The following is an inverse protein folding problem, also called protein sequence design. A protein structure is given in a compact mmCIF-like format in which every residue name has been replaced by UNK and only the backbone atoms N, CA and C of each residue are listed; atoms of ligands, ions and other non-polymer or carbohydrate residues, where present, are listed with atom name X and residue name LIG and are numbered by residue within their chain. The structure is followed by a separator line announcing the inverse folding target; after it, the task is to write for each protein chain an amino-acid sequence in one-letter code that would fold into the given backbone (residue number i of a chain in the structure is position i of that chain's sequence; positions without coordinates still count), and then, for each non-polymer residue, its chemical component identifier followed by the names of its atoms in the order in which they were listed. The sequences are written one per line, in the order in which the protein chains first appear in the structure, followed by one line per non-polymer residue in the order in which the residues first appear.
data_IF_510241444157
#
_entry.id   IF_510241444157
#
_cell.length_a   1.000
_cell.length_b   1.000
_cell.length_c   1.000
_cell.angle_alpha   90.00
_cell.angle_beta   90.00
_cell.angle_gamma   90.00
#
_symmetry.space_group_name_H-M   'P 1'
#
loop_
_entity.id
_entity.type
_entity.pdbx_description
1 polymer ?
#
# COMPACT_ATOMS: atom_id res chain seq x y z
N UNK A 1 -13.69 2.88 21.56
CA UNK A 1 -13.26 3.83 20.39
C UNK A 1 -14.49 4.51 19.47
N UNK A 2 -14.58 5.83 19.38
CA UNK A 2 -15.89 6.16 18.79
C UNK A 2 -15.86 6.02 17.14
N UNK A 3 -16.90 6.48 16.21
CA UNK A 3 -16.91 6.10 14.74
C UNK A 3 -15.70 6.57 14.42
N UNK A 4 -15.27 8.15 14.53
CA UNK A 4 -13.83 8.96 13.99
C UNK A 4 -12.58 7.45 14.11
N UNK A 5 -12.54 7.14 15.41
CA UNK A 5 -11.53 6.63 15.69
C UNK A 5 -11.12 5.22 15.31
N UNK A 6 -12.25 4.86 14.73
CA UNK A 6 -12.66 3.50 14.22
C UNK A 6 -12.16 3.38 12.81
N UNK A 7 -12.45 4.58 12.28
CA UNK A 7 -11.85 4.91 10.25
C UNK A 7 -10.06 3.98 10.50
N UNK A 8 -9.66 4.56 11.53
CA UNK A 8 -8.10 3.93 11.51
C UNK A 8 -7.78 3.19 11.12
N UNK A 9 -8.79 1.64 11.87
CA UNK A 9 -9.30 0.29 12.26
C UNK A 9 -10.06 -0.50 10.83
N UNK A 10 -10.31 -0.01 10.24
CA UNK A 10 -10.63 -0.72 9.08
C UNK A 10 -10.68 -1.96 9.04
N UNK A 11 -11.10 -2.31 8.25
CA UNK A 11 -10.77 -3.85 6.98
C UNK A 11 -9.92 -3.40 6.10
N UNK A 12 -10.14 -2.36 6.04
CA UNK A 12 -9.67 -1.82 4.25
C UNK A 12 -9.49 -0.26 4.29
N UNK A 13 -8.86 0.09 3.10
CA UNK A 13 -8.46 1.07 2.77
C UNK A 13 -9.04 1.61 1.56
N UNK A 14 -9.71 2.68 1.60
CA UNK A 14 -9.40 3.59 -0.39
C UNK A 14 -8.05 2.94 -0.79
N UNK A 15 -8.10 3.33 -2.08
CA UNK A 15 -6.50 3.67 -2.65
C UNK A 15 -5.66 4.53 -2.89
N UNK A 16 -6.64 5.51 -2.36
CA UNK A 16 -5.98 7.14 -2.28
C UNK A 16 -6.72 7.60 -1.61
N UNK A 17 -6.72 8.64 -0.63
CA UNK A 17 -6.76 9.78 0.43
C UNK A 17 -5.90 11.16 0.22
N UNK A 18 -6.79 12.43 0.06
CA UNK A 18 -6.23 13.50 -0.01
C UNK A 18 -7.28 14.19 1.02
N UNK A 19 -6.38 14.82 2.05
CA UNK A 19 -6.81 15.87 3.05
C UNK A 19 -6.70 17.26 2.91
N UNK A 20 -7.33 18.18 3.68
CA UNK A 20 -6.88 19.55 4.13
C UNK A 20 -6.53 19.85 5.44
N UNK A 21 -5.12 19.49 5.32
CA UNK A 21 -4.71 19.74 6.77
C UNK A 21 -5.24 21.08 7.75
N UNK A 22 -5.34 22.64 6.93
CA UNK A 22 -5.83 23.39 7.48
C UNK A 22 -7.16 23.63 7.99
N UNK A 23 -8.58 22.45 7.49
CA UNK A 23 -9.54 22.34 8.13
C UNK A 23 -10.46 21.44 8.53
N UNK A 24 -9.32 19.93 8.20
CA UNK A 24 -9.70 18.84 8.73
C UNK A 24 -8.03 18.45 9.29
N UNK A 25 -7.59 18.81 10.42
CA UNK A 25 -6.06 18.62 11.05
C UNK A 25 -5.94 17.39 11.54
N UNK A 26 -7.07 16.31 11.30
CA UNK A 26 -7.09 15.05 11.91
C UNK A 26 -7.52 14.26 11.04
N UNK A 27 -7.43 14.54 9.28
CA UNK A 27 -7.45 13.46 8.73
C UNK A 27 -8.74 12.80 8.68
N UNK A 28 -9.65 13.10 8.51
CA UNK A 28 -10.79 12.75 8.90
C UNK A 28 -11.67 12.45 7.89
N UNK A 29 -11.70 13.68 6.77
CA UNK A 29 -12.61 13.55 5.71
C UNK A 29 -11.94 13.89 4.39
N UNK A 30 -12.07 12.56 3.35
CA UNK A 30 -11.73 12.44 2.48
C UNK A 30 -11.83 12.77 0.80
N UNK A 31 -10.92 13.77 0.52
CA UNK A 31 -11.46 14.70 -0.78
C UNK A 31 -11.58 14.06 -1.86
N UNK A 32 -10.76 12.96 -2.00
CA UNK A 32 -10.37 12.73 -3.62
C UNK A 32 -11.25 12.28 -4.15
N UNK A 33 -12.54 11.96 -3.81
CA UNK A 33 -13.57 12.10 -4.50
C UNK A 33 -14.53 13.51 -4.89
N UNK A 34 -13.85 14.13 -4.34
CA UNK A 34 -14.34 15.68 -4.14
C UNK A 34 -14.38 16.62 -5.64
N UNK A 35 -15.36 16.59 -6.31
CA UNK A 35 -14.90 17.37 -7.74
C UNK A 35 -14.54 18.67 -7.23
N UNK A 36 -14.85 19.40 -6.30
CA UNK A 36 -14.10 20.75 -6.20
C UNK A 36 -12.66 20.74 -6.00
N UNK A 37 -12.24 19.68 -5.28
CA UNK A 37 -10.74 19.51 -5.15
C UNK A 37 -9.93 18.59 -6.19
N UNK A 38 -10.34 17.95 -7.49
CA UNK A 38 -9.87 17.60 -8.24
C UNK A 38 -8.88 18.20 -9.15
N UNK A 39 -8.54 19.36 -9.35
CA UNK A 39 -7.49 20.55 -9.78
C UNK A 39 -6.35 20.00 -8.96
N UNK A 40 -6.28 20.41 -7.59
CA UNK A 40 -5.22 20.21 -6.44
C UNK A 40 -4.86 19.20 -6.48
N UNK A 41 -5.55 17.93 -6.59
CA UNK A 41 -5.83 16.15 -6.39
C UNK A 41 -4.33 15.93 -7.96
N UNK A 42 -5.03 16.55 -9.16
CA UNK A 42 -4.07 15.97 -10.31
C UNK A 42 -2.68 16.63 -9.92
N UNK A 43 -2.89 17.97 -9.31
CA UNK A 43 -0.96 18.34 -9.42
C UNK A 43 -0.79 18.09 -8.16
N UNK A 44 -0.93 17.03 -7.17
CA UNK A 44 -0.17 16.50 -6.37
C UNK A 44 -0.29 15.23 -6.83
N UNK A 45 -0.64 14.26 -7.72
CA UNK A 45 -0.50 13.36 -8.20
C UNK A 45 0.55 13.27 -9.37
N UNK A 46 0.44 14.45 -10.06
CA UNK A 46 1.59 14.93 -11.25
C UNK A 46 3.12 15.14 -10.30
N UNK A 47 3.18 15.39 -9.10
CA UNK A 47 4.15 15.99 -8.28
C UNK A 47 4.93 14.58 -8.32
N UNK A 48 3.95 13.51 -7.27
CA UNK A 48 4.40 12.43 -6.59
C UNK A 48 4.81 11.21 -7.61
N UNK A 49 3.84 11.69 -9.02
CA UNK A 49 4.74 10.52 -10.37
C UNK A 49 6.03 11.19 -10.59
N UNK A 50 6.36 12.37 -10.76
CA UNK A 50 7.53 12.91 -11.12
C UNK A 50 8.56 12.67 -9.97
N UNK A 51 8.13 12.09 -8.93
CA UNK A 51 9.09 11.97 -7.69
C UNK A 51 9.49 10.54 -7.77
N UNK A 52 8.78 9.78 -7.62
CA UNK A 52 9.08 8.19 -7.87
C UNK A 52 9.80 8.05 -9.17
N UNK A 53 9.49 8.73 -10.54
CA UNK A 53 10.46 8.75 -11.74
C UNK A 53 11.59 9.31 -11.59
N UNK A 54 11.93 10.65 -10.76
CA UNK A 54 13.66 10.98 -10.76
C UNK A 54 13.82 10.50 -9.79
N UNK A 55 13.80 10.01 -8.89
CA UNK A 55 14.14 8.80 -7.78
C UNK A 55 14.16 7.46 -7.56
N UNK A 56 13.58 6.65 -8.95
CA UNK A 56 13.85 5.27 -9.52
C UNK A 56 13.45 4.69 -7.85
N UNK A 57 12.26 4.93 -7.39
CA UNK A 57 11.35 4.66 -6.21
C UNK A 57 10.76 2.77 -7.25
N UNK A 58 11.30 2.01 -5.74
CA UNK A 58 11.19 0.66 -6.51
C UNK A 58 9.90 0.05 -5.43
N UNK A 59 9.15 0.98 -5.10
CA UNK A 59 7.75 0.80 -4.47
C UNK A 59 6.63 0.10 -5.13
N UNK A 60 6.69 0.47 -6.65
CA UNK A 60 6.22 0.29 -7.64
C UNK A 60 6.16 -1.35 -8.22
N UNK A 61 7.04 -1.72 -8.04
CA UNK A 61 7.81 -3.05 -8.27
C UNK A 61 7.84 -4.22 -6.97
N UNK A 62 7.07 -5.52 -7.17
CA UNK A 62 7.12 -6.53 -6.53
C UNK A 62 8.55 -6.63 -5.80
N UNK A 63 8.73 -7.26 -4.76
CA UNK A 63 10.02 -7.55 -4.42
C UNK A 63 10.49 -8.75 -4.69
N UNK A 64 11.94 -9.17 -4.54
CA UNK A 64 12.44 -9.89 -5.32
C UNK A 64 12.08 -11.34 -4.91
N UNK A 65 11.80 -12.50 -5.89
CA UNK A 65 12.04 -13.93 -4.97
C UNK A 65 12.87 -14.23 -4.16
N UNK A 66 14.17 -13.79 -4.09
CA UNK A 66 14.94 -14.18 -3.59
C UNK A 66 14.95 -13.84 -2.26
N UNK A 67 14.25 -12.12 -1.80
CA UNK A 67 13.83 -10.92 -1.22
C UNK A 67 12.53 -11.44 -0.29
N UNK A 68 11.63 -12.39 -0.98
CA UNK A 68 10.41 -12.40 -0.50
C UNK A 68 10.41 -13.63 0.61
N UNK A 69 11.94 -15.21 -0.27
CA UNK A 69 12.22 -16.03 0.42
C UNK A 69 12.60 -16.02 1.74
N UNK A 70 13.56 -15.12 1.63
CA UNK A 70 14.44 -15.00 2.91
C UNK A 70 13.46 -14.72 3.92
N UNK A 71 12.06 -13.83 3.62
CA UNK A 71 11.58 -13.11 4.86
C UNK A 71 10.97 -14.05 5.33
N UNK A 72 10.36 -14.99 3.88
CA UNK A 72 9.03 -16.09 4.41
C UNK A 72 10.04 -16.98 5.84
N UNK A 73 11.62 -17.43 5.39
CA UNK A 73 12.26 -18.20 5.84
C UNK A 73 12.67 -17.54 7.25
N UNK A 74 12.85 -16.17 7.48
CA UNK A 74 12.67 -15.70 9.10
C UNK A 74 11.67 -15.73 9.62
N UNK A 75 10.31 -15.16 9.05
CA UNK A 75 9.08 -15.14 10.13
C UNK A 75 7.69 -16.39 9.63
N UNK A 76 7.66 -16.90 8.18
CA UNK A 76 6.88 -17.89 8.53
C UNK A 76 5.54 -17.46 8.19
N UNK A 77 4.73 -17.64 8.70
CA UNK A 77 3.10 -17.57 9.10
C UNK A 77 2.56 -16.07 9.26
N UNK A 78 3.88 -15.32 9.99
CA UNK A 78 3.69 -13.71 10.15
C UNK A 78 3.96 -13.00 8.89
N UNK A 79 4.19 -13.32 7.83
CA UNK A 79 4.22 -12.57 6.58
C UNK A 79 2.72 -12.62 5.85
N UNK A 80 1.97 -12.15 6.14
CA UNK A 80 0.27 -11.59 5.84
C UNK A 80 0.66 -11.04 4.24
N UNK A 81 1.58 -10.08 3.94
CA UNK A 81 1.01 -9.64 2.44
C UNK A 81 0.65 -10.90 1.41
N UNK A 82 -0.08 -10.75 0.91
CA UNK A 82 -0.43 -11.45 -0.64
C UNK A 82 0.72 -11.47 -1.63
N UNK A 83 1.60 -10.95 -1.56
CA UNK A 83 2.40 -10.94 -2.43
C UNK A 83 3.59 -12.53 -2.14
N UNK A 84 3.51 -12.65 -0.62
CA UNK A 84 3.97 -14.01 -0.63
C UNK A 84 3.40 -15.40 -0.88
N UNK A 85 2.04 -15.22 -1.22
CA UNK A 85 1.39 -16.72 -1.82
C UNK A 85 2.15 -16.68 -2.89
N UNK A 86 2.36 -16.19 -4.11
CA UNK A 86 3.09 -16.80 -5.14
C UNK A 86 4.16 -17.49 -5.27
N UNK A 87 5.65 -17.01 -3.64
CA UNK A 87 6.68 -17.90 -3.55
C UNK A 87 6.04 -18.97 -2.62
N UNK A 88 5.25 -18.53 -1.96
CA UNK A 88 4.78 -20.22 -0.86
C UNK A 88 4.30 -20.89 -1.77
N UNK A 89 3.59 -20.67 -3.27
CA UNK A 89 3.01 -22.09 -4.09
C UNK A 89 3.96 -22.23 -4.81
N UNK A 90 5.06 -21.65 -5.44
CA UNK A 90 6.43 -22.28 -5.85
C UNK A 90 7.07 -23.22 -4.78
N UNK A 91 7.28 -22.37 -3.47
CA UNK A 91 8.01 -23.72 -3.13
C UNK A 91 7.50 -25.03 -2.23
N UNK A 92 6.42 -24.90 -1.82
CA UNK A 92 5.52 -26.09 -2.26
C UNK A 92 5.23 -26.95 -2.75
N UNK A 93 5.04 -26.67 -4.38
CA UNK A 93 5.45 -27.30 -5.65
C UNK A 93 6.96 -28.01 -5.97
N UNK A 94 7.94 -27.57 -5.23
CA UNK A 94 9.41 -27.64 -5.15
C UNK A 94 9.52 -29.20 -4.48
N UNK A 95 9.16 -28.71 -2.78
CA UNK A 95 8.88 -29.70 -1.80
C UNK A 95 8.51 -30.71 -2.36
N UNK A 96 7.36 -30.91 -3.43
CA UNK A 96 7.05 -32.16 -3.69
C UNK A 96 6.94 -32.64 -4.93
N UNK A 97 8.35 -32.33 -5.63
CA UNK A 97 9.55 -32.68 -6.14
C UNK A 97 9.50 -34.10 -6.16
N UNK A 98 9.91 -35.19 -7.07
CA UNK A 98 10.62 -36.38 -6.34
C UNK A 98 12.05 -36.39 -6.68
#
# INVERSE_FOLDING_TARGET
MNETQLIFFSDSRVPEEFYDLENDPHEIHNLANDPAHRQALEEHRKMLASWIAETGDKGQEPESEIGLRCVLQRWGELCVNPEYDAVRKKMQRESKKP
#
